data_IF_401593610903
#
_entry.id   IF_401593610903
#
_cell.length_a   1.000
_cell.length_b   1.000
_cell.length_c   1.000
_cell.angle_alpha   90.00
_cell.angle_beta   90.00
_cell.angle_gamma   90.00
#
_symmetry.space_group_name_H-M   'P 1'
#
loop_
_entity.id
_entity.type
_entity.pdbx_description
1 polymer ?
#
# COMPACT_ATOMS: atom_id res chain seq x y z
N UNK A 1 -2.36 25.85 -4.03
CA UNK A 1 -2.00 25.77 -5.16
C UNK A 1 -3.53 24.95 -5.74
N UNK A 2 -3.60 25.86 -6.54
CA UNK A 2 -4.56 24.91 -7.94
C UNK A 2 -3.73 23.89 -8.82
N UNK A 3 -4.29 22.44 -8.47
CA UNK A 3 -3.86 21.18 -8.71
C UNK A 3 -3.96 21.15 -10.76
N UNK A 4 -2.88 21.33 -10.95
CA UNK A 4 -2.88 21.41 -12.52
C UNK A 4 -3.70 19.96 -12.63
N UNK A 5 -4.77 20.14 -13.57
CA UNK A 5 -5.59 18.66 -14.07
C UNK A 5 -4.61 18.09 -14.80
N UNK A 6 -4.08 16.83 -14.34
CA UNK A 6 -3.23 16.27 -15.56
C UNK A 6 -3.87 15.66 -16.62
N UNK A 7 -3.29 15.48 -17.83
CA UNK A 7 -3.85 15.87 -19.16
C UNK A 7 -4.32 13.63 -18.71
N UNK A 8 -5.34 13.51 -19.58
CA UNK A 8 -5.61 12.26 -19.87
C UNK A 8 -4.99 10.73 -20.39
N UNK A 9 -5.48 9.95 -19.73
CA UNK A 9 -4.21 8.82 -19.95
C UNK A 9 -4.24 8.40 -21.84
N UNK A 10 -2.83 8.37 -21.99
CA UNK A 10 -3.23 8.09 -23.59
C UNK A 10 -2.59 6.75 -23.78
N UNK A 11 -2.99 6.07 -25.01
CA UNK A 11 -2.72 5.20 -25.76
C UNK A 11 -1.26 4.39 -25.64
N UNK A 12 -0.59 5.26 -25.68
CA UNK A 12 1.03 4.81 -25.31
C UNK A 12 0.92 4.53 -23.33
N UNK A 13 0.95 5.70 -22.92
CA UNK A 13 1.07 5.33 -21.36
C UNK A 13 0.25 3.93 -20.55
N UNK A 14 -1.07 3.96 -21.14
CA UNK A 14 -1.76 2.20 -21.04
C UNK A 14 -1.14 1.50 -21.64
N UNK A 15 -0.39 1.34 -22.45
CA UNK A 15 0.48 0.20 -22.82
C UNK A 15 1.59 -0.29 -22.29
N UNK A 16 2.56 1.24 -21.88
CA UNK A 16 3.70 0.84 -20.93
C UNK A 16 3.42 0.39 -19.59
N UNK A 17 2.54 1.20 -19.07
CA UNK A 17 1.72 0.55 -17.68
C UNK A 17 1.36 -0.95 -17.61
N UNK A 18 0.63 -1.80 -19.04
CA UNK A 18 0.34 -2.43 -19.17
C UNK A 18 1.59 -3.84 -19.35
N UNK A 19 2.89 -3.51 -20.28
CA UNK A 19 4.06 -4.21 -20.20
C UNK A 19 4.66 -3.82 -18.83
N UNK A 20 4.50 -3.14 -18.55
CA UNK A 20 5.86 -2.95 -17.11
C UNK A 20 5.05 -3.68 -15.80
N UNK A 21 3.54 -3.78 -15.78
CA UNK A 21 2.66 -4.72 -15.07
C UNK A 21 2.47 -6.16 -14.98
N UNK A 22 2.69 -6.60 -16.54
CA UNK A 22 3.22 -7.83 -16.87
C UNK A 22 4.53 -8.23 -16.14
N UNK A 23 5.32 -7.29 -16.56
CA UNK A 23 6.69 -7.32 -16.16
C UNK A 23 6.70 -7.91 -14.31
N UNK A 24 6.45 -6.91 -13.91
CA UNK A 24 6.05 -7.49 -12.35
C UNK A 24 5.32 -8.48 -12.01
N UNK A 25 4.67 -9.07 -12.73
CA UNK A 25 4.01 -10.28 -12.29
C UNK A 25 4.80 -11.63 -12.53
N UNK A 26 6.09 -11.49 -13.29
CA UNK A 26 7.11 -12.82 -13.65
C UNK A 26 6.28 -13.77 -13.98
N UNK A 27 5.30 -13.94 -14.68
CA UNK A 27 4.64 -15.08 -14.71
C UNK A 27 5.49 -16.66 -15.65
N UNK A 28 5.47 -17.51 -14.61
CA UNK A 28 6.06 -18.88 -15.03
C UNK A 28 5.42 -19.58 -16.96
N UNK A 29 5.90 -20.14 -17.29
CA UNK A 29 5.68 -19.96 -18.64
C UNK A 29 4.35 -21.35 -19.03
N UNK A 30 3.93 -21.68 -17.73
CA UNK A 30 3.03 -22.56 -17.53
C UNK A 30 1.78 -21.90 -16.69
N UNK A 31 1.37 -20.74 -16.50
CA UNK A 31 0.79 -20.04 -15.74
C UNK A 31 -0.64 -20.04 -15.73
N UNK A 32 -1.51 -20.56 -15.09
CA UNK A 32 -3.13 -19.82 -14.86
C UNK A 32 -2.76 -18.76 -14.29
N UNK A 33 -3.99 -18.02 -14.95
CA UNK A 33 -4.30 -16.39 -14.39
C UNK A 33 -5.35 -16.04 -14.45
N UNK A 34 -6.17 -15.47 -13.47
CA UNK A 34 -7.14 -15.02 -13.18
C UNK A 34 -7.46 -13.49 -12.83
N UNK A 35 -7.71 -12.52 -13.79
CA UNK A 35 -7.74 -11.12 -13.50
C UNK A 35 -9.15 -10.60 -13.30
N UNK A 36 -9.87 -9.90 -12.12
CA UNK A 36 -10.93 -9.46 -11.57
C UNK A 36 -10.80 -8.13 -11.91
N UNK A 37 -12.01 -7.79 -12.24
CA UNK A 37 -11.92 -6.12 -12.59
C UNK A 37 -13.57 -5.38 -12.07
N UNK A 38 -13.68 -4.54 -11.94
CA UNK A 38 -14.75 -3.93 -12.18
C UNK A 38 -15.36 -3.97 -13.94
N UNK A 39 -16.77 -3.71 -13.46
CA UNK A 39 -17.79 -3.61 -14.71
C UNK A 39 -18.16 -2.32 -15.51
N UNK A 40 -17.65 -2.20 -16.96
CA UNK A 40 -17.89 -0.60 -16.97
C UNK A 40 -19.57 -0.76 -17.52
N UNK A 41 -19.93 0.42 -16.67
CA UNK A 41 -21.53 0.99 -17.04
C UNK A 41 -21.31 1.08 -18.38
N UNK A 42 -22.76 0.82 -18.98
CA UNK A 42 -23.04 1.08 -20.71
C UNK A 42 -23.44 3.10 -20.19
N UNK A 43 -22.94 3.54 -19.73
CA UNK A 43 -23.51 4.94 -19.33
C UNK A 43 -22.46 6.16 -20.55
N UNK A 44 -22.50 7.04 -20.54
CA UNK A 44 -21.75 8.03 -21.81
C UNK A 44 -20.68 8.68 -20.86
N UNK A 45 -21.53 8.76 -19.43
CA UNK A 45 -20.20 9.48 -18.58
C UNK A 45 -19.71 8.24 -17.25
N UNK A 46 -18.53 7.80 -17.38
CA UNK A 46 -17.79 6.73 -17.25
C UNK A 46 -16.62 7.84 -16.26
N UNK A 47 -16.09 6.91 -14.86
CA UNK A 47 -15.40 7.20 -14.19
C UNK A 47 -13.94 7.26 -14.77
N UNK A 48 -13.39 8.25 -14.83
CA UNK A 48 -11.84 7.96 -15.76
C UNK A 48 -11.04 6.84 -15.16
N UNK A 49 -11.13 6.78 -13.64
CA UNK A 49 -10.25 5.75 -13.03
C UNK A 49 -10.70 4.40 -13.61
N UNK A 50 -12.17 4.07 -13.33
CA UNK A 50 -12.82 2.92 -13.64
C UNK A 50 -12.47 2.94 -15.34
N UNK A 51 -13.02 3.53 -15.95
CA UNK A 51 -12.06 3.29 -17.83
C UNK A 51 -11.22 3.01 -17.51
N UNK A 52 -9.89 3.31 -17.40
CA UNK A 52 -8.18 3.09 -17.06
C UNK A 52 -8.19 1.48 -16.28
N UNK A 53 -8.98 1.29 -15.49
CA UNK A 53 -8.58 -0.17 -14.74
C UNK A 53 -9.00 -1.15 -15.53
N UNK A 54 -10.51 -0.73 -16.46
CA UNK A 54 -10.84 -1.73 -17.64
C UNK A 54 -10.05 -2.00 -18.17
N UNK A 55 -9.60 -1.20 -19.13
CA UNK A 55 -8.83 -0.82 -20.11
C UNK A 55 -7.52 -1.71 -19.92
N UNK A 56 -6.75 -1.02 -18.81
CA UNK A 56 -5.48 -2.12 -18.17
C UNK A 56 -5.75 -3.35 -18.44
N UNK A 57 -6.76 -4.00 -17.40
CA UNK A 57 -7.63 -5.67 -17.66
C UNK A 57 -7.45 -5.90 -18.79
N UNK A 58 -8.40 -5.57 -19.65
CA UNK A 58 -8.49 -6.25 -20.79
C UNK A 58 -7.48 -6.14 -21.77
N UNK A 59 -6.31 -5.47 -22.25
CA UNK A 59 -4.56 -5.53 -22.38
C UNK A 59 -4.31 -6.33 -21.39
N UNK A 60 -3.96 -6.56 -20.45
CA UNK A 60 -3.30 -7.83 -19.28
C UNK A 60 -3.88 -9.07 -20.10
N UNK A 61 -5.22 -9.27 -20.03
CA UNK A 61 -5.85 -10.45 -20.62
C UNK A 61 -5.39 -10.39 -22.23
N UNK A 62 -5.22 -9.75 -22.68
CA UNK A 62 -5.22 -9.83 -24.52
C UNK A 62 -3.80 -10.15 -24.43
N UNK A 63 -2.82 -9.59 -23.68
CA UNK A 63 -1.10 -9.99 -23.69
C UNK A 63 -1.25 -11.31 -23.50
N UNK A 64 -1.33 -11.64 -21.98
CA UNK A 64 -0.94 -12.80 -21.34
C UNK A 64 -1.87 -14.06 -21.17
N UNK A 65 -3.12 -13.66 -22.55
CA UNK A 65 -3.61 -14.98 -23.37
C UNK A 65 -3.19 -15.52 -24.38
N UNK A 66 -1.71 -14.65 -25.01
CA UNK A 66 -0.74 -15.36 -25.99
C UNK A 66 -0.23 -16.51 -25.70
N UNK A 67 0.30 -16.81 -24.49
CA UNK A 67 1.33 -17.87 -23.81
C UNK A 67 0.57 -18.33 -22.59
N UNK A 68 -0.36 -18.24 -22.32
CA UNK A 68 -0.53 -18.57 -20.84
C UNK A 68 -2.54 -18.22 -20.89
N UNK A 69 -3.10 -19.44 -19.80
CA UNK A 69 -4.76 -20.09 -19.75
C UNK A 69 -4.89 -18.46 -18.84
N UNK A 70 -6.32 -17.99 -19.65
CA UNK A 70 -6.78 -16.45 -18.82
C UNK A 70 -7.89 -16.57 -18.71
N UNK A 71 -8.50 -16.78 -17.09
CA UNK A 71 -10.17 -16.35 -17.39
C UNK A 71 -10.03 -15.10 -16.62
N UNK A 72 -11.80 -13.88 -16.76
CA UNK A 72 -11.72 -12.39 -16.50
C UNK A 72 -12.81 -12.77 -16.01
N UNK A 73 -13.00 -11.88 -14.20
CA UNK A 73 -14.30 -11.46 -13.57
C UNK A 73 -14.38 -10.08 -13.97
N UNK A 74 -15.54 -9.84 -14.11
CA UNK A 74 -15.65 -8.67 -13.92
C UNK A 74 -17.23 -8.48 -13.09
N UNK A 75 -16.83 -7.75 -11.61
CA UNK A 75 -17.39 -7.36 -10.87
C UNK A 75 -18.59 -6.43 -10.89
N UNK A 76 -19.87 -5.67 -10.66
CA UNK A 76 -20.49 -4.55 -10.32
C UNK A 76 -20.07 -3.64 -9.31
N UNK A 77 -20.66 -2.61 -9.37
CA UNK A 77 -20.18 -1.52 -8.52
C UNK A 77 -20.50 -1.60 -7.05
N UNK A 78 -21.21 -2.54 -6.86
CA UNK A 78 -21.33 -3.20 -5.61
C UNK A 78 -22.08 -4.66 -5.46
N UNK A 79 -20.95 -5.75 -5.83
CA UNK A 79 -20.98 -7.43 -5.86
C UNK A 79 -21.53 -7.27 -4.35
N UNK A 80 -21.93 -8.89 -4.16
CA UNK A 80 -22.60 -9.17 -2.87
C UNK A 80 -21.10 -9.86 -2.43
N UNK A 81 -21.37 -10.26 -0.96
CA UNK A 81 -20.36 -11.24 -0.48
C UNK A 81 -20.40 -12.75 -1.01
N UNK A 82 -21.51 -13.12 -1.10
CA UNK A 82 -21.30 -14.51 -1.69
C UNK A 82 -21.05 -14.57 -3.25
N UNK A 83 -21.16 -13.50 -3.96
CA UNK A 83 -21.13 -13.64 -5.25
C UNK A 83 -19.95 -13.04 -5.80
N UNK A 84 -18.55 -12.34 -4.41
CA UNK A 84 -17.30 -12.55 -4.84
C UNK A 84 -16.92 -13.60 -4.60
N UNK A 85 -17.48 -14.11 -3.66
CA UNK A 85 -16.37 -15.65 -3.08
C UNK A 85 -16.87 -16.92 -4.04
N UNK A 86 -18.23 -16.89 -4.43
CA UNK A 86 -18.87 -17.91 -5.40
C UNK A 86 -18.23 -17.94 -6.59
N UNK A 87 -18.06 -17.00 -7.66
CA UNK A 87 -17.41 -16.55 -8.74
C UNK A 87 -16.54 -16.48 -8.72
N UNK A 88 -15.51 -16.26 -8.11
CA UNK A 88 -14.05 -16.84 -7.61
C UNK A 88 -13.78 -18.17 -7.75
N UNK A 89 -14.27 -18.91 -6.94
CA UNK A 89 -13.89 -20.21 -6.36
C UNK A 89 -14.50 -20.92 -7.93
N UNK A 90 -15.46 -20.53 -8.36
CA UNK A 90 -15.94 -21.40 -9.78
C UNK A 90 -14.96 -21.24 -10.68
N UNK A 91 -14.42 -20.07 -11.27
CA UNK A 91 -13.57 -20.22 -12.30
C UNK A 91 -12.41 -20.01 -11.74
N UNK A 92 -11.67 -20.27 -10.73
CA UNK A 92 -10.47 -20.84 -9.96
C UNK A 92 -10.70 -22.37 -10.58
N UNK A 93 -11.71 -23.08 -10.11
CA UNK A 93 -11.87 -24.57 -10.40
C UNK A 93 -11.78 -24.62 -11.92
N UNK A 94 -12.59 -24.08 -12.21
CA UNK A 94 -12.31 -24.38 -13.75
C UNK A 94 -11.33 -24.01 -14.64
N UNK A 95 -10.65 -22.65 -14.29
CA UNK A 95 -9.08 -22.64 -14.54
C UNK A 95 -8.31 -24.28 -14.34
N UNK A 96 -8.53 -24.63 -13.56
CA UNK A 96 -7.68 -26.11 -12.72
C UNK A 96 -8.06 -27.15 -13.55
N UNK A 97 -8.98 -27.41 -13.79
CA UNK A 97 -9.87 -28.26 -14.46
C UNK A 97 -9.31 -27.96 -15.97
N UNK A 98 -8.46 -27.36 -16.65
CA UNK A 98 -8.28 -26.91 -18.19
C UNK A 98 -6.89 -26.66 -18.36
N UNK A 99 -5.81 -27.41 -17.02
CA UNK A 99 -4.19 -26.97 -17.13
C UNK A 99 -3.44 -28.42 -16.43
N UNK A 100 -2.34 -28.07 -16.69
CA UNK A 100 -1.52 -29.41 -16.21
C UNK A 100 -1.45 -29.00 -14.98
N UNK A 101 -1.66 -30.22 -14.17
CA UNK A 101 -1.84 -30.72 -12.46
C UNK A 101 -0.26 -30.00 -12.09
N UNK A 102 0.90 -29.41 -12.83
CA UNK A 102 1.75 -28.57 -11.73
C UNK A 102 1.82 -27.18 -12.40
N UNK A 103 0.62 -26.24 -12.52
CA UNK A 103 0.40 -25.13 -13.38
C UNK A 103 0.47 -24.14 -11.65
N UNK A 104 1.10 -23.07 -11.45
CA UNK A 104 0.75 -22.06 -10.64
C UNK A 104 0.05 -21.35 -11.01
N UNK A 105 -1.20 -20.96 -10.10
CA UNK A 105 -2.23 -19.58 -10.55
C UNK A 105 -2.44 -18.39 -9.85
N UNK A 106 -2.05 -17.37 -10.60
CA UNK A 106 -1.76 -16.31 -10.43
C UNK A 106 -3.39 -15.15 -10.60
N UNK A 107 -3.90 -15.00 -9.25
CA UNK A 107 -4.89 -13.55 -9.55
C UNK A 107 -4.31 -12.29 -9.73
N UNK A 108 -4.96 -11.72 -10.37
CA UNK A 108 -5.18 -10.57 -10.59
C UNK A 108 -6.01 -9.18 -10.70
N UNK A 109 -5.68 -8.82 -9.42
CA UNK A 109 -6.65 -7.88 -8.61
C UNK A 109 -6.73 -6.71 -9.33
N UNK A 110 -7.59 -6.18 -10.15
CA UNK A 110 -7.30 -4.38 -10.48
C UNK A 110 -8.98 -4.25 -10.09
N UNK A 111 -9.38 -3.87 -8.88
CA UNK A 111 -10.77 -3.40 -8.16
C UNK A 111 -10.60 -1.96 -7.40
N UNK A 112 -12.28 -1.82 -7.38
CA UNK A 112 -11.87 -0.24 -6.77
C UNK A 112 -11.94 -0.27 -5.25
N UNK A 113 -12.11 -1.31 -4.06
CA UNK A 113 -11.25 -0.98 -3.11
C UNK A 113 -11.43 -2.27 -2.66
N UNK A 114 -10.22 -2.03 -0.89
CA UNK A 114 -10.04 -3.45 -0.17
C UNK A 114 -11.52 -3.83 0.80
N UNK A 115 -12.29 -3.49 1.08
CA UNK A 115 -13.50 -3.86 1.30
C UNK A 115 -14.08 -5.00 0.98
N UNK A 116 -13.99 -5.46 -0.78
CA UNK A 116 -14.63 -6.46 -1.15
C UNK A 116 -13.95 -7.37 -1.75
N UNK A 117 -12.92 -7.44 -0.92
CA UNK A 117 -11.58 -8.69 -0.99
C UNK A 117 -11.60 -9.90 -0.07
N UNK A 118 -12.01 -9.83 1.33
CA UNK A 118 -12.39 -10.86 2.29
C UNK A 118 -12.69 -12.37 1.32
N UNK A 119 -13.48 -12.04 0.56
CA UNK A 119 -14.28 -12.96 0.35
C UNK A 119 -13.47 -13.76 -1.71
N UNK A 120 -12.57 -12.96 -2.50
CA UNK A 120 -11.98 -13.27 -3.34
C UNK A 120 -10.44 -13.96 -2.06
N UNK A 121 -9.87 -13.24 -1.60
CA UNK A 121 -8.49 -14.12 -0.51
C UNK A 121 -9.26 -15.42 0.32
N UNK A 122 -10.81 -15.44 0.38
CA UNK A 122 -11.21 -16.53 0.91
C UNK A 122 -10.90 -17.72 -0.23
N UNK A 123 -11.85 -17.17 -1.27
CA UNK A 123 -11.65 -18.17 -2.25
C UNK A 123 -10.74 -18.57 -2.62
N UNK A 124 -9.58 -17.77 -2.89
CA UNK A 124 -8.45 -17.96 -3.30
C UNK A 124 -7.01 -19.14 -2.13
N UNK A 125 -7.72 -18.65 -1.16
CA UNK A 125 -6.81 -19.56 0.21
C UNK A 125 -7.54 -21.02 0.35
N UNK A 126 -8.79 -21.19 0.28
CA UNK A 126 -9.23 -22.21 -0.10
C UNK A 126 -8.53 -23.39 -1.35
N UNK A 127 -8.48 -22.55 -2.39
CA UNK A 127 -8.46 -22.85 -3.86
C UNK A 127 -6.70 -23.42 -3.52
N UNK A 128 -5.73 -22.86 -3.03
CA UNK A 128 -4.62 -22.94 -2.50
C UNK A 128 -4.27 -23.84 -1.60
N UNK A 129 -5.23 -24.63 -0.62
CA UNK A 129 -4.92 -25.90 0.19
C UNK A 129 -4.39 -27.27 -0.59
N UNK A 130 -4.96 -27.01 -2.04
CA UNK A 130 -3.76 -28.04 -2.96
C UNK A 130 -3.27 -27.48 -4.09
N UNK A 131 -3.17 -25.98 -4.15
CA UNK A 131 -2.23 -25.12 -5.26
C UNK A 131 -1.62 -24.41 -5.02
N UNK A 132 -0.40 -23.95 -5.96
CA UNK A 132 0.45 -22.69 -5.78
C UNK A 132 -0.20 -21.45 -5.88
N UNK A 133 -0.73 -20.73 -5.21
CA UNK A 133 -1.68 -19.46 -5.52
C UNK A 133 -0.65 -18.26 -5.17
N UNK A 134 -0.75 -17.26 -6.24
CA UNK A 134 -0.41 -15.89 -6.24
C UNK A 134 -0.84 -15.11 -6.49
N UNK A 135 -0.87 -13.79 -5.77
CA UNK A 135 -1.95 -12.73 -5.66
C UNK A 135 -1.33 -11.69 -5.74
N UNK A 136 -1.33 -10.51 -6.53
CA UNK A 136 -1.03 -9.26 -7.01
C UNK A 136 -2.80 -8.24 -6.98
N UNK A 137 -2.22 -7.25 -6.18
CA UNK A 137 -2.98 -6.24 -5.73
C UNK A 137 -2.90 -5.38 -6.16
N UNK A 138 -3.71 -4.69 -7.03
CA UNK A 138 -4.11 -3.36 -7.99
C UNK A 138 -5.18 -2.23 -7.38
N UNK A 139 -5.12 -1.89 -6.20
CA UNK A 139 -6.33 -1.48 -5.13
C UNK A 139 -6.59 -0.12 -5.00
N UNK A 140 -8.03 -0.08 -5.87
CA UNK A 140 -8.13 1.31 -6.57
C UNK A 140 -7.61 2.14 -7.62
N UNK A 141 -7.06 1.04 -8.42
CA UNK A 141 -6.00 1.34 -9.45
C UNK A 141 -6.84 2.63 -10.30
N UNK A 142 -6.27 4.15 -10.20
CA UNK A 142 -6.22 5.16 -10.90
C UNK A 142 -5.56 5.76 -12.18
N UNK A 143 -6.26 6.62 -12.38
CA UNK A 143 -5.17 7.26 -13.90
C UNK A 143 -3.68 7.36 -13.30
N UNK A 144 -3.61 8.01 -12.11
CA UNK A 144 -2.57 8.62 -11.42
C UNK A 144 -1.94 7.59 -11.30
N UNK A 145 -2.21 6.20 -11.06
CA UNK A 145 -1.42 4.88 -10.72
C UNK A 145 -0.93 4.30 -12.40
N UNK A 146 -2.15 4.37 -13.22
CA UNK A 146 -1.68 4.48 -14.61
C UNK A 146 -0.03 5.11 -15.13
N UNK A 147 -0.85 6.08 -14.72
CA UNK A 147 1.02 7.04 -14.99
C UNK A 147 2.25 7.12 -14.66
N UNK A 148 1.89 6.26 -13.29
CA UNK A 148 3.19 5.70 -12.27
C UNK A 148 3.33 4.35 -13.12
N UNK A 149 2.84 3.66 -13.22
CA UNK A 149 3.04 2.26 -13.71
C UNK A 149 3.74 2.42 -15.06
N UNK A 150 3.13 2.72 -15.67
CA UNK A 150 3.92 3.80 -17.15
C UNK A 150 5.41 3.88 -17.68
N UNK A 151 5.94 4.70 -16.26
CA UNK A 151 7.55 4.92 -15.85
C UNK A 151 8.33 3.72 -15.36
N UNK A 152 7.59 2.99 -14.72
CA UNK A 152 8.58 1.68 -13.84
C UNK A 152 9.25 1.17 -14.95
N UNK A 153 9.33 1.41 -15.14
CA UNK A 153 10.87 -0.03 -16.49
C UNK A 153 12.17 -0.53 -15.97
N UNK A 154 12.68 -1.27 -16.56
CA UNK A 154 13.73 -1.97 -16.14
C UNK A 154 14.37 -1.02 -15.70
N UNK A 155 15.03 0.15 -15.60
CA UNK A 155 16.02 1.15 -14.56
C UNK A 155 15.33 0.99 -13.62
N UNK A 156 13.98 1.65 -13.53
CA UNK A 156 13.67 1.76 -12.15
C UNK A 156 13.56 0.57 -11.26
N UNK A 157 12.89 -0.45 -11.88
CA UNK A 157 12.90 -1.69 -10.86
C UNK A 157 14.03 -2.03 -10.41
N UNK A 158 15.13 -1.82 -11.10
CA UNK A 158 16.66 -1.93 -10.58
C UNK A 158 17.39 -1.07 -9.73
N UNK A 159 16.83 0.25 -9.57
CA UNK A 159 16.70 0.99 -8.73
C UNK A 159 16.17 1.09 -7.57
N UNK A 160 14.79 0.71 -7.73
CA UNK A 160 14.02 0.51 -6.45
C UNK A 160 14.59 -0.93 -5.80
N UNK A 161 15.08 -1.91 -7.00
CA UNK A 161 15.60 -3.40 -6.12
C UNK A 161 17.14 -3.23 -5.21
N UNK A 162 17.64 -2.01 -5.60
CA UNK A 162 19.34 -1.83 -4.79
C UNK A 162 18.92 -1.10 -3.51
N UNK A 163 17.92 -0.12 -4.08
CA UNK A 163 17.09 0.84 -2.81
C UNK A 163 16.91 0.06 -1.08
N UNK A 164 16.24 -0.82 -1.79
CA UNK A 164 15.66 -1.87 -1.02
C UNK A 164 16.51 -2.71 -0.13
N UNK A 165 17.53 -3.28 -0.96
CA UNK A 165 18.97 -3.85 -0.58
C UNK A 165 19.53 -3.14 0.22
N UNK A 166 19.79 -1.97 -0.07
CA UNK A 166 20.47 -1.00 1.32
C UNK A 166 19.79 -1.18 2.35
N UNK A 167 18.26 -0.87 2.46
CA UNK A 167 17.85 -0.71 3.61
C UNK A 167 17.91 -1.90 4.44
N UNK A 168 17.79 -3.39 3.65
CA UNK A 168 17.41 -4.91 4.39
C UNK A 168 18.94 -4.79 5.03
N UNK A 169 20.25 -4.22 4.36
CA UNK A 169 21.45 -4.41 4.67
C UNK A 169 21.55 -3.12 6.12
N UNK A 170 20.90 -2.03 5.80
CA UNK A 170 21.07 -1.25 7.05
C UNK A 170 20.24 -1.79 8.54
N UNK A 171 19.24 -2.23 7.99
CA UNK A 171 18.63 -3.13 9.22
C UNK A 171 19.00 -4.70 9.77
N UNK A 172 19.95 -5.17 8.97
CA UNK A 172 20.51 -5.92 9.68
C UNK A 172 21.67 -5.73 10.35
N UNK A 173 22.48 -4.58 10.27
CA UNK A 173 24.19 -4.37 10.60
C UNK A 173 23.45 -3.16 11.75
N UNK A 174 22.56 -3.17 11.91
CA UNK A 174 21.57 -1.69 12.91
C UNK A 174 20.23 -2.66 13.14
N UNK A 175 19.79 -3.47 13.75
CA UNK A 175 19.12 -3.60 14.49
C UNK A 175 17.58 -3.17 15.51
N UNK A 176 18.74 -1.91 15.93
CA UNK A 176 18.18 -1.54 16.98
C UNK A 176 18.89 0.20 16.72
N UNK A 177 17.91 1.27 16.89
CA UNK A 177 17.78 2.23 16.95
C UNK A 177 16.92 3.57 17.53
N UNK A 178 16.73 4.68 16.68
CA UNK A 178 15.95 5.41 17.06
C UNK A 178 16.15 6.63 15.10
N UNK A 179 14.41 6.96 14.86
CA UNK A 179 14.67 7.80 14.35
C UNK A 179 14.22 9.19 14.63
N UNK A 180 14.65 10.15 13.86
CA UNK A 180 14.05 11.45 14.31
C UNK A 180 13.55 11.89 12.90
N UNK A 181 12.18 12.37 12.88
CA UNK A 181 11.41 12.50 11.81
C UNK A 181 11.24 14.36 12.14
N UNK A 182 11.35 14.79 11.07
CA UNK A 182 11.37 16.04 10.68
C UNK A 182 10.48 16.82 9.68
N UNK A 183 9.29 17.26 9.73
CA UNK A 183 8.66 17.89 8.80
C UNK A 183 8.25 18.78 8.68
N UNK A 184 7.40 19.39 7.84
CA UNK A 184 7.29 21.48 7.40
C UNK A 184 5.95 21.45 7.10
N UNK A 185 4.77 21.75 8.13
CA UNK A 185 3.80 22.38 7.59
C UNK A 185 3.21 23.31 6.39
N UNK A 186 1.28 23.07 6.06
CA UNK A 186 1.88 24.38 5.19
C UNK A 186 1.98 26.30 5.44
N UNK A 187 2.00 26.17 6.78
CA UNK A 187 2.44 27.69 7.45
C UNK A 187 3.98 27.58 6.81
N UNK A 188 4.79 26.73 7.00
CA UNK A 188 6.07 26.49 7.18
C UNK A 188 6.68 26.30 8.40
N UNK A 189 6.07 25.69 9.02
CA UNK A 189 6.68 25.62 10.32
C UNK A 189 6.97 24.00 10.51
N UNK A 190 7.97 23.50 11.68
CA UNK A 190 8.75 22.85 11.82
C UNK A 190 8.20 21.90 12.68
N UNK A 191 8.19 20.30 12.63
CA UNK A 191 7.51 19.32 13.57
C UNK A 191 8.57 18.28 13.46
N UNK A 192 8.46 18.15 14.93
CA UNK A 192 9.29 16.38 15.01
C UNK A 192 8.90 15.32 15.62
N UNK A 193 8.84 14.16 15.30
CA UNK A 193 8.35 13.01 15.41
C UNK A 193 9.19 11.75 15.85
N UNK A 194 9.36 11.38 17.24
CA UNK A 194 10.72 10.32 17.26
C UNK A 194 10.13 8.70 17.48
N UNK A 195 10.56 8.18 16.73
CA UNK A 195 10.35 6.80 16.54
C UNK A 195 11.27 5.83 16.78
N UNK A 196 11.45 4.85 17.96
CA UNK A 196 12.20 3.83 17.97
C UNK A 196 12.12 2.63 17.50
N UNK A 197 13.02 1.66 17.44
CA UNK A 197 12.58 0.37 16.76
C UNK A 197 13.50 -0.32 16.99
N UNK A 198 13.12 -1.94 17.15
CA UNK A 198 13.99 -2.93 17.00
C UNK A 198 13.91 -4.46 16.32
N UNK A 199 14.13 -4.04 15.23
CA UNK A 199 14.15 -5.48 13.88
C UNK A 199 13.86 -6.81 14.54
N UNK A 200 14.32 -7.08 16.08
CA UNK A 200 14.33 -8.72 16.46
C UNK A 200 13.06 -8.30 17.26
N UNK A 201 11.92 -7.49 17.21
CA UNK A 201 10.93 -7.11 18.31
C UNK A 201 9.78 -6.73 16.86
N UNK A 202 10.07 -6.38 15.99
CA UNK A 202 9.04 -5.77 15.07
C UNK A 202 10.20 -5.78 13.68
N UNK A 203 9.76 -6.78 12.36
CA UNK A 203 10.70 -6.22 11.53
C UNK A 203 10.68 -5.29 10.31
N UNK A 204 10.99 -5.09 9.74
CA UNK A 204 11.20 -3.97 8.83
C UNK A 204 10.31 -5.33 7.63
N UNK A 205 9.44 -5.00 6.84
CA UNK A 205 9.16 -5.50 5.32
C UNK A 205 9.50 -5.23 4.02
N UNK A 206 9.78 -5.60 3.24
CA UNK A 206 10.30 -5.22 1.91
C UNK A 206 9.44 -5.53 0.79
N UNK A 207 8.52 -4.54 0.37
CA UNK A 207 7.60 -4.21 -0.46
C UNK A 207 8.51 -3.98 -2.24
N UNK A 208 8.96 -5.18 -3.00
CA UNK A 208 9.21 -4.24 -4.48
C UNK A 208 8.02 -4.32 -5.69
N UNK A 209 6.87 -5.18 -5.34
CA UNK A 209 6.34 -5.15 -5.94
C UNK A 209 6.23 -5.45 -7.39
N UNK A 210 6.87 -6.88 -7.15
CA UNK A 210 7.06 -7.93 -7.79
C UNK A 210 7.49 -9.35 -7.34
N UNK A 211 7.09 -10.26 -8.19
CA UNK A 211 6.83 -11.91 -7.87
C UNK A 211 8.61 -11.83 -7.99
N UNK A 212 9.47 -12.11 -6.79
CA UNK A 212 10.86 -12.84 -7.36
C UNK A 212 10.96 -13.78 -6.31
N UNK A 213 10.00 -14.58 -5.37
CA UNK A 213 10.30 -15.31 -4.53
C UNK A 213 10.89 -15.39 -3.59
N UNK A 214 11.21 -13.57 -3.26
CA UNK A 214 12.12 -13.35 -1.82
C UNK A 214 11.23 -12.77 -0.79
N UNK A 215 10.47 -10.96 -1.56
CA UNK A 215 9.73 -10.57 -0.95
C UNK A 215 8.37 -10.55 -0.75
N UNK A 216 7.81 -11.88 -1.19
CA UNK A 216 6.37 -12.59 -1.00
C UNK A 216 5.76 -12.95 -0.14
N UNK A 217 4.82 -12.25 0.76
CA UNK A 217 4.47 -12.26 1.54
C UNK A 217 3.03 -13.10 1.86
N UNK A 218 2.63 -14.32 3.19
CA UNK A 218 1.85 -14.55 2.93
C UNK A 218 0.75 -14.09 3.55
N UNK A 219 -0.78 -14.12 2.96
CA UNK A 219 -1.59 -12.96 3.30
C UNK A 219 -2.36 -13.06 4.66
N UNK A 220 -2.41 -12.21 5.44
CA UNK A 220 -2.50 -11.96 7.12
C UNK A 220 -3.83 -12.64 6.88
N UNK A 221 -3.77 -13.82 7.93
CA UNK A 221 -4.95 -14.78 7.93
C UNK A 221 -5.81 -15.97 6.79
N UNK A 222 -4.86 -15.63 5.40
CA UNK A 222 -4.60 -16.68 4.45
C UNK A 222 -3.45 -17.09 3.94
N UNK A 223 -3.03 -17.94 4.89
CA UNK A 223 -1.85 -18.76 4.37
C UNK A 223 -1.55 -19.26 3.52
N UNK A 224 -2.55 -19.68 2.53
CA UNK A 224 -2.07 -20.53 1.43
C UNK A 224 -2.43 -19.59 -0.16
N UNK A 225 -1.58 -18.32 0.01
CA UNK A 225 -1.69 -17.36 -1.02
C UNK A 225 -0.50 -16.53 -0.33
N UNK A 226 0.36 -16.13 -1.26
CA UNK A 226 1.68 -15.54 -1.24
C UNK A 226 0.74 -13.99 -1.93
N UNK A 227 1.49 -13.15 -1.34
CA UNK A 227 0.79 -11.61 -1.87
C UNK A 227 2.22 -10.59 -2.29
N UNK A 228 1.80 -9.58 -3.24
CA UNK A 228 1.96 -8.67 -3.98
C UNK A 228 1.23 -7.62 -3.66
N UNK A 229 1.68 -6.17 -3.34
CA UNK A 229 0.51 -5.58 -4.18
C UNK A 229 1.69 -5.00 -5.28
N UNK A 230 1.13 -4.12 -6.15
CA UNK A 230 1.13 -3.44 -7.49
C UNK A 230 1.44 -2.28 -7.92
N UNK A 231 1.56 -1.63 -8.05
CA UNK A 231 2.79 -1.22 -8.32
C UNK A 231 3.04 -1.28 -6.58
N UNK A 232 4.35 -2.10 -6.24
CA UNK A 232 5.38 -1.59 -5.00
C UNK A 232 6.23 -0.42 -4.73
N UNK A 233 7.26 -0.95 -3.96
CA UNK A 233 8.35 0.29 -4.23
C UNK A 233 8.35 0.55 -2.47
N UNK A 234 8.90 0.32 -1.74
CA UNK A 234 8.97 0.68 0.10
C UNK A 234 9.80 -0.67 0.52
N UNK A 235 10.41 0.01 1.75
CA UNK A 235 10.25 -0.78 3.03
C UNK A 235 9.21 -0.39 4.15
N UNK A 236 8.84 -1.11 4.90
CA UNK A 236 7.85 -0.20 6.16
C UNK A 236 8.11 -1.70 7.06
N UNK A 237 7.71 -1.04 8.55
CA UNK A 237 7.56 -1.64 9.75
C UNK A 237 7.11 -0.80 10.78
N UNK A 238 6.88 -1.83 11.87
CA UNK A 238 6.25 -0.99 13.28
C UNK A 238 7.11 -0.70 14.08
N UNK A 239 7.26 0.70 14.81
CA UNK A 239 7.97 1.32 15.64
C UNK A 239 7.72 0.53 17.11
N UNK A 240 9.14 0.35 17.40
CA UNK A 240 9.51 -0.77 18.88
C UNK A 240 10.13 -0.16 19.69
N UNK A 241 9.62 -0.12 20.96
CA UNK A 241 8.30 -0.08 21.63
C UNK A 241 7.41 1.01 21.03
N UNK A 242 6.12 0.86 20.54
CA UNK A 242 5.19 1.79 20.32
C UNK A 242 4.71 2.81 21.03
N UNK A 243 4.71 2.47 22.41
CA UNK A 243 4.44 3.40 23.09
C UNK A 243 5.50 4.30 23.72
N UNK A 244 6.27 4.16 22.86
CA UNK A 244 7.48 5.48 23.26
C UNK A 244 7.43 6.76 22.33
N UNK A 245 7.16 6.33 20.84
CA UNK A 245 6.33 7.30 20.00
C UNK A 245 5.94 8.72 20.51
N UNK A 246 6.57 10.07 20.68
CA UNK A 246 6.22 11.01 20.87
C UNK A 246 6.61 12.47 20.05
N UNK A 247 5.81 13.35 20.09
CA UNK A 247 6.05 14.82 18.95
C UNK A 247 5.20 14.80 17.81
N UNK A 248 5.52 15.86 16.98
CA UNK A 248 4.69 15.83 16.31
C UNK A 248 4.63 15.78 14.74
N UNK A 249 4.33 15.79 13.64
CA UNK A 249 4.59 15.55 12.59
C UNK A 249 3.67 16.43 11.37
N UNK A 250 3.96 16.49 10.18
CA UNK A 250 3.11 17.07 9.39
C UNK A 250 2.89 16.11 8.09
N UNK A 251 1.57 15.81 7.30
CA UNK A 251 1.74 14.71 6.28
C UNK A 251 0.43 14.73 5.72
N UNK A 252 0.63 15.26 4.25
CA UNK A 252 -0.52 15.14 3.30
C UNK A 252 -1.50 16.67 3.55
N UNK A 253 -0.47 17.75 4.50
CA UNK A 253 -1.00 19.13 4.72
C UNK A 253 -1.76 18.73 6.39
N UNK A 254 -1.82 17.89 6.92
CA UNK A 254 -2.69 17.49 8.16
C UNK A 254 -0.92 17.85 8.92
N UNK A 255 -1.36 18.52 10.17
CA UNK A 255 -0.58 18.16 11.43
C UNK A 255 -0.94 17.48 12.27
N UNK A 256 -0.19 16.02 12.48
CA UNK A 256 -0.65 15.00 13.90
C UNK A 256 0.02 15.45 15.10
N UNK A 257 -0.49 14.93 16.06
CA UNK A 257 0.02 15.39 17.46
C UNK A 257 0.05 13.48 18.30
N UNK A 258 1.49 13.25 18.33
CA UNK A 258 1.44 11.72 19.07
C UNK A 258 2.02 11.88 20.51
N UNK A 259 1.24 11.28 21.19
CA UNK A 259 1.69 11.06 22.74
C UNK A 259 1.64 9.83 23.03
N UNK A 260 3.12 8.96 23.84
CA UNK A 260 3.14 7.68 24.24
C UNK A 260 2.30 6.88 23.32
N UNK A 261 2.73 6.76 21.89
CA UNK A 261 2.02 6.09 20.77
C UNK A 261 1.06 5.76 20.65
N UNK A 262 0.27 7.11 20.83
CA UNK A 262 -1.19 7.66 20.18
C UNK A 262 -1.35 8.85 19.50
N UNK A 263 -2.16 8.83 18.62
CA UNK A 263 -2.78 9.32 17.78
C UNK A 263 -3.71 10.89 18.50
N UNK A 264 -3.15 11.51 19.61
CA UNK A 264 -3.96 12.51 20.33
C UNK A 264 -4.32 13.58 19.83
N UNK A 265 -4.29 14.42 18.56
CA UNK A 265 -4.51 15.74 18.45
C UNK A 265 -4.26 15.12 17.37
N UNK A 266 -5.10 16.25 15.74
CA UNK A 266 -4.79 16.54 15.00
C UNK A 266 -5.26 17.63 13.96
N UNK A 267 -5.19 18.38 13.39
CA UNK A 267 -5.32 20.31 12.61
C UNK A 267 -4.97 19.94 11.35
N UNK A 268 -6.44 20.02 10.67
CA UNK A 268 -6.23 20.06 8.93
C UNK A 268 -6.24 21.18 8.25
N UNK A 269 -4.64 21.34 7.71
CA UNK A 269 -4.40 22.36 7.43
C UNK A 269 -5.40 23.29 6.09
N UNK A 270 -4.81 24.76 6.04
CA UNK A 270 -6.10 25.53 5.26
C UNK A 270 -5.57 25.15 3.74
N UNK A 271 -6.65 24.48 2.61
CA UNK A 271 -6.55 24.16 1.51
C UNK A 271 -6.86 22.69 1.61
N UNK A 272 -6.69 22.03 2.48
CA UNK A 272 -7.20 20.32 2.58
C UNK A 272 -8.60 20.70 2.32
N UNK A 273 -8.84 19.53 1.50
CA UNK A 273 -10.04 18.93 1.27
C UNK A 273 -10.61 18.25 1.98
N UNK A 274 -11.17 17.66 3.29
CA UNK A 274 -11.66 16.60 3.86
C UNK A 274 -11.92 15.62 2.99
N UNK A 275 -12.70 16.05 1.92
CA UNK A 275 -13.46 15.14 1.05
C UNK A 275 -12.37 14.17 -0.17
N UNK A 276 -11.32 15.00 -0.31
CA UNK A 276 -10.68 14.25 -0.86
C UNK A 276 -9.21 13.06 -0.38
N UNK A 277 -9.70 12.98 1.09
CA UNK A 277 -9.27 11.68 1.35
C UNK A 277 -10.20 10.78 1.51
N UNK A 278 -8.84 9.66 1.64
CA UNK A 278 -9.44 8.17 1.42
C UNK A 278 -10.89 7.57 3.03
N UNK A 279 -11.66 7.13 2.44
CA UNK A 279 -12.21 6.59 3.64
C UNK A 279 -12.19 5.86 4.71
N UNK A 280 -10.54 5.25 4.85
CA UNK A 280 -9.78 5.14 6.42
C UNK A 280 -9.34 6.39 6.71
N UNK A 281 -8.94 7.56 6.13
CA UNK A 281 -8.00 8.45 6.56
C UNK A 281 -9.07 9.46 6.99
N UNK A 282 -10.86 9.85 7.09
CA UNK A 282 -12.00 10.06 6.69
C UNK A 282 -12.55 9.72 8.28
N UNK A 283 -12.53 8.55 8.32
CA UNK A 283 -12.74 7.66 9.49
C UNK A 283 -11.63 7.85 10.80
N UNK A 284 -10.03 7.81 10.68
CA UNK A 284 -9.15 8.42 11.27
C UNK A 284 -9.74 9.68 12.27
N UNK A 285 -10.05 10.59 10.81
CA UNK A 285 -10.04 12.10 11.59
C UNK A 285 -11.27 11.91 12.23
N UNK A 286 -12.44 11.23 11.69
CA UNK A 286 -13.81 11.58 12.71
C UNK A 286 -13.56 10.73 13.95
N UNK A 287 -12.94 9.22 14.60
CA UNK A 287 -12.59 8.94 15.67
C UNK A 287 -11.67 9.88 16.89
N UNK A 288 -10.40 10.56 15.88
CA UNK A 288 -9.34 11.44 16.98
C UNK A 288 -10.48 12.45 17.50
N UNK A 289 -11.46 13.09 16.26
CA UNK A 289 -12.26 14.35 17.16
C UNK A 289 -13.15 13.91 17.89
N UNK A 290 -13.75 12.71 17.85
CA UNK A 290 -14.48 11.73 18.96
C UNK A 290 -13.92 12.04 20.40
N UNK A 291 -12.85 11.41 20.16
CA UNK A 291 -12.02 10.99 21.42
C UNK A 291 -11.80 12.01 22.18
N UNK A 292 -11.19 13.31 21.24
CA UNK A 292 -10.67 14.75 22.07
C UNK A 292 -12.20 15.57 22.74
N UNK A 293 -13.09 15.24 22.57
CA UNK A 293 -14.33 15.48 23.14
C UNK A 293 -15.19 14.48 24.14
N UNK A 294 -14.63 13.52 24.15
CA UNK A 294 -15.31 12.88 25.26
C UNK A 294 -14.05 12.99 26.50
N UNK A 295 -14.02 13.88 27.58
CA UNK A 295 -12.94 14.18 29.22
C UNK A 295 -12.93 13.09 29.66
N UNK A 296 -13.12 11.85 29.44
CA UNK A 296 -12.92 10.88 30.69
C UNK A 296 -12.61 9.12 29.77
N UNK A 297 -11.52 8.75 30.53
CA UNK A 297 -10.93 7.54 30.48
C UNK A 297 -10.09 7.56 28.80
N UNK A 298 -9.08 7.75 28.61
CA UNK A 298 -8.20 7.67 27.49
C UNK A 298 -7.90 6.51 26.80
N UNK A 299 -7.64 5.34 27.60
CA UNK A 299 -7.43 3.63 27.04
C UNK A 299 -9.11 3.45 26.39
N UNK A 300 -8.40 3.32 25.05
CA UNK A 300 -9.19 2.61 24.17
C UNK A 300 -9.79 3.27 22.67
N UNK A 301 -9.54 5.00 22.78
CA UNK A 301 -10.91 5.98 21.53
C UNK A 301 -8.98 6.01 20.78
N UNK A 302 -7.72 6.14 21.25
CA UNK A 302 -7.01 6.44 20.14
C UNK A 302 -6.06 5.59 19.34
N UNK A 303 -5.52 6.35 18.46
CA UNK A 303 -5.14 5.29 17.18
C UNK A 303 -3.85 5.13 17.51
N UNK A 304 -3.66 3.55 18.09
CA UNK A 304 -1.59 3.90 17.66
C UNK A 304 -1.10 4.02 16.73
N UNK A 305 -0.18 4.54 16.92
CA UNK A 305 0.99 4.28 15.52
C UNK A 305 1.53 3.00 15.10
N UNK A 306 1.45 2.36 13.74
CA UNK A 306 1.16 1.12 13.21
C UNK A 306 2.93 1.10 12.40
N UNK A 307 3.00 2.15 11.85
CA UNK A 307 3.96 1.73 11.12
C UNK A 307 5.03 3.14 10.42
N UNK A 308 6.20 2.91 9.98
CA UNK A 308 6.91 3.72 9.39
C UNK A 308 7.35 3.23 8.00
N UNK A 309 6.71 3.81 6.88
CA UNK A 309 7.17 3.42 5.70
C UNK A 309 8.34 4.07 5.23
N UNK A 310 8.53 3.71 3.88
CA UNK A 310 9.89 4.30 3.10
C UNK A 310 9.79 4.21 1.51
N UNK A 311 8.81 4.72 1.45
CA UNK A 311 8.59 5.26 -0.13
C UNK A 311 10.05 5.19 -0.83
N UNK A 312 10.20 4.21 -2.03
CA UNK A 312 11.51 4.51 -3.09
C UNK A 312 11.62 5.39 -4.55
N UNK A 313 9.73 5.85 -4.73
CA UNK A 313 9.40 5.89 -5.95
C UNK A 313 10.71 7.17 -6.15
N UNK A 314 10.52 9.08 -5.09
CA UNK A 314 11.32 9.62 -5.70
C UNK A 314 12.95 9.66 -5.36
N UNK A 315 13.33 8.41 -5.00
CA UNK A 315 14.81 7.65 -5.06
C UNK A 315 14.78 7.59 -6.55
N UNK A 316 14.07 7.00 -6.92
CA UNK A 316 14.17 6.43 -7.88
C UNK A 316 13.65 7.16 -9.21
N UNK A 317 13.48 8.60 -9.10
CA UNK A 317 13.24 9.59 -10.11
C UNK A 317 11.98 9.23 -10.68
N UNK A 318 10.79 8.22 -10.18
CA UNK A 318 9.40 7.93 -10.18
C UNK A 318 8.35 9.13 -10.03
N UNK A 319 7.67 9.57 -10.53
CA UNK A 319 6.43 10.95 -10.58
C UNK A 319 5.70 9.80 -9.75
N UNK A 320 4.82 10.42 -8.42
CA UNK A 320 3.70 10.52 -8.18
C UNK A 320 2.51 11.81 -8.84
N UNK A 321 1.25 10.94 -8.49
CA UNK A 321 0.52 12.51 -9.20
C UNK A 321 -0.62 12.37 -8.29
N UNK A 322 -1.44 13.54 -7.97
CA UNK A 322 -2.65 14.03 -7.16
C UNK A 322 -3.70 13.48 -7.37
N UNK A 323 -3.94 12.77 -8.36
CA UNK A 323 -4.99 11.62 -8.42
C UNK A 323 -4.47 9.67 -8.21
N UNK A 324 -3.39 9.83 -8.03
CA UNK A 324 -2.76 8.14 -7.51
C UNK A 324 -3.34 8.03 -6.33
N UNK A 325 -3.94 6.61 -6.29
CA UNK A 325 -4.82 5.81 -5.03
C UNK A 325 -3.32 6.02 -4.12
N UNK A 326 -3.84 5.53 -2.85
CA UNK A 326 -3.09 5.14 -1.42
C UNK A 326 -1.91 4.83 -1.72
N UNK A 327 -2.23 3.32 -2.35
CA UNK A 327 -1.15 2.53 -2.40
C UNK A 327 -0.09 3.13 -3.17
N UNK A 328 -0.41 3.53 -4.08
CA UNK A 328 0.92 4.00 -5.22
C UNK A 328 1.50 5.74 -4.39
N UNK A 329 0.94 6.54 -3.82
CA UNK A 329 0.56 7.48 -3.03
C UNK A 329 1.77 7.43 -2.01
N UNK A 330 1.98 6.48 -1.08
CA UNK A 330 2.48 5.91 -0.10
C UNK A 330 3.85 5.73 -0.37
N UNK A 331 4.11 4.90 -2.32
CA UNK A 331 5.72 4.85 -2.23
C UNK A 331 6.59 5.87 -2.81
N UNK A 332 5.97 7.28 -2.66
CA UNK A 332 6.14 8.28 -3.65
C UNK A 332 7.57 8.64 -2.11
N UNK A 333 7.79 8.12 -0.82
CA UNK A 333 8.40 9.14 0.05
C UNK A 333 8.25 8.23 1.44
N UNK A 334 8.65 8.92 2.86
CA UNK A 334 8.36 8.17 4.08
C UNK A 334 7.01 8.63 3.95
N UNK A 335 6.22 8.05 5.00
CA UNK A 335 5.05 7.77 5.68
C UNK A 335 5.16 7.02 7.10
N UNK A 336 3.69 7.58 7.99
CA UNK A 336 3.40 7.26 8.94
C UNK A 336 1.85 6.54 8.42
N UNK A 337 1.55 5.39 9.29
CA UNK A 337 0.29 4.81 9.40
C UNK A 337 -0.09 4.88 10.94
N UNK A 338 -1.46 4.25 11.09
CA UNK A 338 -1.99 3.93 11.94
C UNK A 338 -2.96 3.21 12.25
N UNK A 339 -3.49 2.20 13.07
CA UNK A 339 -4.46 1.38 13.47
C UNK A 339 -3.12 -0.13 13.25
N UNK A 340 -4.06 -0.56 12.76
CA UNK A 340 -3.08 -2.69 12.62
C UNK A 340 -1.84 -2.15 12.24
N UNK A 341 -0.74 -3.38 12.42
CA UNK A 341 0.43 -3.38 11.84
C UNK A 341 0.43 -4.79 11.40
N UNK A 342 1.23 -4.74 10.11
CA UNK A 342 1.77 -5.86 9.69
C UNK A 342 1.90 -7.32 10.90
N UNK A 343 2.09 -8.52 10.25
CA UNK A 343 2.33 -9.47 10.63
C UNK A 343 3.69 -9.13 11.37
N UNK A 344 4.00 -10.29 12.39
CA UNK A 344 5.43 -10.56 13.17
C UNK A 344 5.82 -9.02 13.92
N UNK A 345 5.00 -7.86 14.41
CA UNK A 345 5.53 -7.02 16.08
C UNK A 345 4.97 -8.06 16.77
N UNK A 346 5.84 -8.16 18.38
CA UNK A 346 5.64 -8.71 19.31
C UNK A 346 4.51 -7.96 20.08
N UNK A 347 4.12 -6.35 19.42
CA UNK A 347 3.11 -5.80 19.93
C UNK A 347 1.99 -5.77 18.99
N UNK A 348 1.94 -6.99 17.83
CA UNK A 348 0.94 -7.10 17.25
C UNK A 348 -0.97 -7.37 17.65
N UNK A 349 -0.50 -7.86 18.19
CA UNK A 349 -2.42 -8.30 19.57
C UNK A 349 -2.40 -6.93 20.42
N UNK A 350 -1.64 -6.56 20.73
CA UNK A 350 -2.29 -5.41 21.81
C UNK A 350 -2.40 -4.24 21.34
N UNK A 351 -1.74 -4.00 19.68
CA UNK A 351 -2.40 -2.80 18.69
C UNK A 351 -3.72 -3.03 18.00
N UNK A 352 -3.37 -4.20 17.62
CA UNK A 352 -5.24 -5.26 17.02
C UNK A 352 -5.94 -4.63 17.82
N UNK A 353 -5.68 -4.88 19.07
CA UNK A 353 -7.15 -4.94 19.94
C UNK A 353 -7.41 -3.19 20.47
N UNK A 354 -6.24 -2.57 20.55
CA UNK A 354 -6.12 -0.95 20.66
C UNK A 354 -7.03 -0.05 19.93
N UNK A 355 -6.45 -0.61 18.54
CA UNK A 355 -7.35 -0.20 17.32
C UNK A 355 -8.77 -0.43 16.81
N UNK A 356 -9.53 -1.92 17.49
CA UNK A 356 -10.55 -2.17 17.03
C UNK A 356 -10.55 -2.19 16.02
N UNK A 357 -12.18 -1.96 14.99
CA UNK A 357 -12.53 -2.05 13.79
C UNK A 357 -11.57 -1.36 12.78
N UNK A 358 -10.85 -0.33 13.60
CA UNK A 358 -10.11 0.33 12.36
C UNK A 358 -8.93 -0.28 12.31
N UNK A 359 -8.70 -0.68 11.09
CA UNK A 359 -7.94 -1.16 10.18
C UNK A 359 -6.60 -0.54 10.16
N UNK A 360 -6.52 0.08 9.50
CA UNK A 360 -5.12 0.90 8.25
C UNK A 360 -5.29 2.40 8.06
N UNK A 361 -4.48 3.42 8.40
CA UNK A 361 -4.53 4.19 7.35
C UNK A 361 -3.04 5.20 7.14
N UNK A 362 -2.70 4.91 6.18
CA UNK A 362 -1.37 6.03 5.29
C UNK A 362 -1.73 7.72 5.23
N UNK A 363 -0.22 7.85 5.63
CA UNK A 363 0.08 9.39 5.38
C UNK A 363 1.06 9.37 5.01
N UNK A 364 1.63 10.11 3.85
CA UNK A 364 2.72 10.53 3.52
C UNK A 364 3.08 11.88 3.83
N UNK A 365 4.38 11.92 4.30
CA UNK A 365 5.17 12.75 5.52
C UNK A 365 5.37 13.84 4.35
N UNK A 366 5.18 14.96 4.78
CA UNK A 366 5.63 16.60 4.30
C UNK A 366 6.46 16.67 4.12
N UNK A 367 7.68 17.00 3.58
CA UNK A 367 8.94 17.52 2.92
C UNK A 367 9.89 16.64 4.45
N UNK A 368 9.79 15.70 4.63
CA UNK A 368 10.49 14.99 5.53
C UNK A 368 12.21 14.74 5.32
N UNK A 369 12.34 15.20 6.80
CA UNK A 369 13.59 15.01 6.37
C UNK A 369 13.89 14.00 8.02
N UNK A 370 14.60 12.35 8.01
CA UNK A 370 14.73 11.39 8.69
C UNK A 370 16.12 11.76 8.71
N UNK A 371 16.71 11.19 10.03
CA UNK A 371 17.46 11.16 10.75
C UNK A 371 17.69 9.53 11.51
N UNK A 372 18.80 9.24 11.48
CA UNK A 372 19.12 7.96 12.38
C UNK A 372 20.06 7.99 13.62
N UNK A 373 19.83 7.60 14.62
CA UNK A 373 20.66 7.41 15.84
C UNK A 373 20.57 6.07 16.42
N UNK A 374 21.85 6.11 17.18
CA UNK A 374 21.86 4.80 18.04
C UNK A 374 20.73 4.50 19.41
N UNK A 375 20.32 5.93 19.98
CA UNK A 375 19.23 6.53 20.41
C UNK A 375 18.99 7.62 20.14
N UNK A 376 17.11 8.35 20.99
CA UNK A 376 17.60 9.51 20.42
C UNK A 376 18.12 10.49 21.17
N UNK A 377 19.14 10.63 22.31
CA UNK A 377 20.03 11.21 22.45
C UNK A 377 21.22 11.71 21.71
N UNK A 378 21.35 10.67 20.70
CA UNK A 378 22.71 10.14 20.32
C UNK A 378 23.22 10.90 18.97
N UNK A 379 24.33 11.49 18.48
CA UNK A 379 24.57 11.92 17.40
C UNK A 379 23.47 11.29 16.01
N UNK A 380 23.32 11.91 15.26
CA UNK A 380 22.28 11.62 14.36
C UNK A 380 22.88 11.91 13.33
N UNK A 381 22.96 10.87 11.87
CA UNK A 381 22.82 11.10 10.54
C UNK A 381 21.94 11.06 9.78
N UNK A 382 22.30 12.14 8.53
CA UNK A 382 21.09 11.59 7.64
C UNK A 382 20.85 10.23 6.97
N UNK A 383 19.08 9.41 7.11
CA UNK A 383 19.52 8.36 6.91
C UNK A 383 18.23 8.01 5.43
N UNK A 384 17.45 9.39 5.30
CA UNK A 384 16.67 9.32 3.87
C UNK A 384 17.13 10.30 3.20
N UNK A 385 17.13 10.79 2.06
CA UNK A 385 17.27 12.22 1.63
C UNK A 385 16.58 13.00 1.45
N UNK A 386 16.52 13.96 1.98
CA UNK A 386 15.39 15.08 1.74
C UNK A 386 14.90 15.39 0.11
N UNK A 387 13.33 15.48 0.01
CA UNK A 387 12.65 15.50 -1.24
C UNK A 387 13.60 16.33 -2.41
N UNK A 388 13.55 16.15 -3.76
CA UNK A 388 14.21 17.11 -4.69
C UNK A 388 13.19 18.54 -4.68
N UNK A 389 14.15 19.37 -4.58
CA UNK A 389 13.56 20.76 -4.30
C UNK A 389 13.02 20.98 -5.43
#
# INVERSE_FOLDING_TARGET
MAKAVESPINAEQLRNASNNYLRCLRLPPSSKVLIITDTLPQTRDVDPHLQTRVNLSTMLRDQIGKDHQVSMIDFGDKPKDEELYGETKRVLNELDELGDEKSQTTVVYLGNDWGNRRNIYQAANEFGETNDVKFAGSLGFTTGDCRVMSQIGEDQLETITKTNEYFETFFKEKPQGSFKITTRDFKGDEHTLNLDYNTSKASFESELGNFDGKHETPLGGYRNVKYINIPGGENYGTPYPFRKANGTFSAEGITFTVKDGFLVDLEIGKGVSVESLSTAQKELIERTNEAKSVKSDLSGQFLPIAELGLGFYELSGIKTYPDSSTLTYEKSGPHIAFGHVAEGSVEEDEIAELSGKFQHSDFVLDYAVITWGQTQDSEQSQFYPPPNK
#
